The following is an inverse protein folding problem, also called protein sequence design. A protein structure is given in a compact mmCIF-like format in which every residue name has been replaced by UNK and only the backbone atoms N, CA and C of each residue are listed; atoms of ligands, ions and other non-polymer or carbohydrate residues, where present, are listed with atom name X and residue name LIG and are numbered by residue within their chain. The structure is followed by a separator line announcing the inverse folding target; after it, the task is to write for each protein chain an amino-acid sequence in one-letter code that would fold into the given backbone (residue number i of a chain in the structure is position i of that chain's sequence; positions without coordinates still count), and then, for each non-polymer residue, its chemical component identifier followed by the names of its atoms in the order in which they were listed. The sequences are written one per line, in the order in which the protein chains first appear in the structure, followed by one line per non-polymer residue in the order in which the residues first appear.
data_IF_353319394205
#
_entry.id   IF_353319394205
#
_cell.length_a   1.000
_cell.length_b   1.000
_cell.length_c   1.000
_cell.angle_alpha   90.00
_cell.angle_beta   90.00
_cell.angle_gamma   90.00
#
_symmetry.space_group_name_H-M   'P 1'
#
loop_
_entity.id
_entity.type
_entity.pdbx_description
1 polymer ?
#
# COMPACT_ATOMS: atom_id res chain seq x y z
N UNK A 1 -12.31 30.45 -6.90
CA UNK A 1 -11.03 30.74 -7.44
C UNK A 1 -10.05 29.22 -7.14
N UNK A 2 -9.67 29.11 -8.67
CA UNK A 2 -8.92 27.94 -8.83
C UNK A 2 -7.41 27.97 -7.65
N UNK A 3 -7.65 26.73 -7.03
CA UNK A 3 -6.19 26.86 -6.54
C UNK A 3 -5.57 25.05 -6.43
N UNK A 4 -4.22 25.42 -6.52
CA UNK A 4 -3.32 24.23 -6.96
C UNK A 4 -2.32 23.89 -5.67
N UNK A 5 -2.50 22.56 -5.32
CA UNK A 5 -1.58 22.49 -3.88
C UNK A 5 -0.77 20.75 -4.77
N UNK A 6 0.54 21.14 -4.38
CA UNK A 6 1.21 19.76 -4.31
C UNK A 6 1.11 19.04 -3.05
N UNK A 7 0.92 17.36 -3.74
CA UNK A 7 0.91 16.09 -2.82
C UNK A 7 1.10 14.92 -3.57
N UNK A 8 1.49 13.71 -2.62
CA UNK A 8 1.96 12.47 -3.23
C UNK A 8 0.79 11.74 -3.36
N UNK A 9 0.78 11.48 -4.40
CA UNK A 9 0.25 10.33 -5.64
C UNK A 9 -0.33 8.83 -4.07
N UNK A 10 -1.70 8.53 -3.67
CA UNK A 10 -1.60 7.53 -2.97
C UNK A 10 -1.74 6.30 -3.59
N UNK A 11 -1.75 5.85 -4.94
CA UNK A 11 -2.30 4.69 -5.90
C UNK A 11 -1.06 3.52 -5.68
N UNK A 12 0.16 4.08 -5.58
CA UNK A 12 1.06 2.56 -5.57
C UNK A 12 2.62 3.64 -4.90
N UNK A 13 3.76 2.52 -4.65
CA UNK A 13 4.66 2.41 -3.52
C UNK A 13 6.13 3.56 -4.50
N UNK A 14 5.71 4.00 -5.52
CA UNK A 14 6.90 4.65 -6.40
C UNK A 14 6.71 6.40 -6.26
N UNK A 15 5.90 6.89 -5.12
CA UNK A 15 5.81 8.29 -4.31
C UNK A 15 6.06 9.61 -5.45
N UNK A 16 5.26 9.11 -6.40
CA UNK A 16 4.90 10.55 -7.53
C UNK A 16 4.28 11.22 -6.79
N UNK A 17 4.83 12.87 -7.62
CA UNK A 17 3.94 13.83 -7.10
C UNK A 17 2.73 14.40 -8.02
N UNK A 18 2.02 15.01 -7.44
CA UNK A 18 0.52 15.31 -7.97
C UNK A 18 0.44 16.09 -7.61
N UNK A 19 -0.12 17.37 -8.60
CA UNK A 19 -0.87 18.62 -8.10
C UNK A 19 -2.20 18.33 -8.45
N UNK A 20 -2.98 18.55 -7.23
CA UNK A 20 -4.78 18.57 -7.01
C UNK A 20 -5.24 20.13 -7.60
N UNK A 21 -6.11 20.61 -7.87
CA UNK A 21 -6.48 21.38 -8.74
C UNK A 21 -8.21 20.99 -7.79
N UNK A 22 -8.37 22.45 -7.31
CA UNK A 22 -9.58 22.53 -5.95
C UNK A 22 -10.33 24.16 -6.50
N UNK A 23 -11.81 23.96 -6.73
CA UNK A 23 -12.45 25.14 -6.41
C UNK A 23 -13.66 25.16 -5.62
N UNK A 24 -12.93 26.53 -5.16
CA UNK A 24 -14.03 27.03 -3.88
C UNK A 24 -14.03 25.59 -2.89
N UNK A 25 -13.27 24.65 -3.03
CA UNK A 25 -12.99 23.65 -1.93
C UNK A 25 -13.51 22.60 -2.78
N UNK A 26 -13.94 22.68 -3.67
CA UNK A 26 -13.97 21.25 -4.58
C UNK A 26 -13.38 20.51 -5.68
N UNK A 27 -12.79 19.48 -5.46
CA UNK A 27 -11.65 18.92 -6.16
C UNK A 27 -11.92 18.87 -7.35
N UNK A 28 -11.49 19.71 -8.51
CA UNK A 28 -11.67 19.46 -9.61
C UNK A 28 -10.56 18.19 -10.96
N UNK A 29 -9.59 17.90 -10.33
CA UNK A 29 -8.75 16.90 -11.02
C UNK A 29 -7.50 16.96 -10.54
N UNK A 30 -6.54 16.11 -11.15
CA UNK A 30 -4.91 16.04 -10.82
C UNK A 30 -4.25 16.35 -12.51
N UNK A 31 -3.31 16.89 -12.15
CA UNK A 31 -1.91 16.75 -13.19
C UNK A 31 -0.29 16.47 -12.74
N UNK A 32 0.04 15.92 -13.10
CA UNK A 32 1.73 15.96 -12.62
C UNK A 32 2.28 17.03 -12.54
N UNK A 33 2.81 16.87 -10.93
CA UNK A 33 3.83 17.63 -10.53
C UNK A 33 5.37 17.86 -11.24
N UNK A 34 5.44 18.74 -12.13
CA UNK A 34 7.06 18.55 -13.27
C UNK A 34 7.91 18.70 -12.63
N UNK A 35 8.36 19.43 -11.11
CA UNK A 35 9.48 19.69 -10.53
C UNK A 35 9.46 18.38 -9.82
N UNK A 36 8.68 17.08 -9.49
CA UNK A 36 8.89 16.30 -8.87
C UNK A 36 10.35 15.24 -8.95
N UNK A 37 11.17 14.86 -8.02
CA UNK A 37 11.77 14.06 -8.55
C UNK A 37 11.94 12.70 -9.06
N UNK A 38 10.86 11.86 -8.89
CA UNK A 38 10.57 10.70 -8.77
C UNK A 38 9.88 10.30 -10.12
N UNK A 39 8.87 11.49 -10.18
CA UNK A 39 7.97 11.00 -11.47
C UNK A 39 8.38 12.17 -12.50
N UNK A 40 9.29 12.61 -12.39
CA UNK A 40 9.65 14.17 -13.33
C UNK A 40 8.56 14.68 -14.10
N UNK A 41 7.38 14.86 -13.74
CA UNK A 41 6.19 15.16 -14.77
C UNK A 41 5.75 14.26 -15.93
N UNK A 42 6.02 13.03 -15.07
CA UNK A 42 4.56 12.20 -15.31
C UNK A 42 3.78 11.30 -14.42
N UNK A 43 2.74 10.75 -15.25
CA UNK A 43 1.48 10.81 -14.39
C UNK A 43 0.81 9.30 -15.41
N UNK A 44 0.25 7.91 -14.64
CA UNK A 44 0.00 7.21 -14.56
C UNK A 44 -1.45 7.34 -14.69
N UNK A 45 -2.80 6.40 -15.18
CA UNK A 45 -4.32 6.57 -14.96
C UNK A 45 -4.35 6.41 -13.54
N UNK A 46 -4.61 5.53 -13.10
CA UNK A 46 -4.14 5.61 -11.00
C UNK A 46 -4.22 6.85 -10.58
N UNK A 47 -3.03 7.39 -10.71
CA UNK A 47 -2.17 8.95 -10.36
C UNK A 47 -3.39 9.76 -10.95
N UNK A 48 -4.06 9.79 -11.70
CA UNK A 48 -5.24 10.93 -12.47
C UNK A 48 -6.40 10.98 -11.89
N UNK A 49 -6.64 9.41 -11.33
CA UNK A 49 -7.84 8.77 -10.91
C UNK A 49 -7.76 9.04 -9.30
N UNK A 50 -6.71 9.54 -8.84
CA UNK A 50 -6.36 9.16 -7.73
C UNK A 50 -7.78 10.52 -6.82
N UNK A 51 -8.19 11.18 -6.96
CA UNK A 51 -9.28 12.08 -6.99
C UNK A 51 -10.63 11.67 -6.91
N UNK A 52 -10.89 10.79 -7.64
CA UNK A 52 -12.26 10.71 -7.65
C UNK A 52 -12.91 9.61 -6.35
N UNK A 53 -12.42 8.99 -5.50
CA UNK A 53 -12.26 8.65 -4.15
C UNK A 53 -13.48 10.02 -3.40
N UNK A 54 -13.15 11.44 -3.55
CA UNK A 54 -13.70 12.16 -3.00
C UNK A 54 -14.93 12.00 -3.21
N UNK A 55 -15.61 11.98 -4.75
CA UNK A 55 -16.60 11.93 -5.24
C UNK A 55 -17.64 10.97 -3.91
N UNK A 56 -17.43 9.74 -3.80
CA UNK A 56 -18.24 8.89 -2.73
C UNK A 56 -17.79 8.85 -1.01
N UNK A 57 -17.13 10.04 -0.88
CA UNK A 57 -16.97 10.31 0.97
C UNK A 57 -18.13 9.85 1.37
N UNK A 58 -18.10 9.05 2.95
CA UNK A 58 -18.84 8.71 3.85
C UNK A 58 -19.02 10.45 4.68
N UNK A 59 -20.28 10.47 4.76
CA UNK A 59 -20.69 11.78 5.58
C UNK A 59 -21.39 11.51 7.23
N UNK A 60 -21.70 10.06 7.29
CA UNK A 60 -21.59 9.95 8.77
C UNK A 60 -21.57 8.66 9.24
N UNK A 61 -21.53 8.56 10.44
CA UNK A 61 -20.80 6.97 10.88
C UNK A 61 -22.09 5.76 10.17
N UNK A 62 -22.24 4.12 10.11
CA UNK A 62 -22.98 4.11 10.06
C UNK A 62 -22.35 2.65 11.42
N UNK A 63 -23.59 1.96 11.63
CA UNK A 63 -24.27 0.99 12.73
C UNK A 63 -25.09 -0.18 12.40
N UNK A 64 -24.91 -0.97 11.90
CA UNK A 64 -25.46 -2.21 11.62
C UNK A 64 -26.46 -1.77 10.22
N UNK A 65 -25.97 -1.07 9.36
CA UNK A 65 -26.87 -0.41 8.36
C UNK A 65 -27.70 0.53 8.61
N UNK A 66 -27.51 1.05 9.96
CA UNK A 66 -28.40 2.61 10.09
C UNK A 66 -27.20 4.00 10.04
N UNK A 67 -27.28 4.85 9.98
CA UNK A 67 -26.43 6.07 10.34
C UNK A 67 -26.91 6.68 11.33
N UNK A 68 -25.42 6.49 11.92
CA UNK A 68 -25.64 6.96 13.44
C UNK A 68 -24.35 8.55 13.57
N UNK A 69 -24.52 8.96 14.55
CA UNK A 69 -23.32 10.18 14.66
C UNK A 69 -22.50 9.25 15.70
N UNK A 70 -21.21 10.10 15.35
CA UNK A 70 -20.02 9.57 15.79
C UNK A 70 -19.68 9.24 16.52
N UNK A 71 -20.17 9.65 17.97
CA UNK A 71 -20.05 8.96 19.33
C UNK A 71 -21.13 8.12 19.86
N UNK A 72 -21.98 7.73 19.11
CA UNK A 72 -22.76 6.40 19.28
C UNK A 72 -21.83 5.22 18.40
N UNK A 73 -21.29 5.35 17.70
CA UNK A 73 -20.81 4.16 16.91
C UNK A 73 -18.91 4.01 17.77
N UNK A 74 -18.45 5.20 17.81
CA UNK A 74 -17.55 4.80 19.39
C UNK A 74 -17.76 4.01 20.47
N UNK A 75 -19.09 4.73 21.04
CA UNK A 75 -19.58 3.73 22.13
C UNK A 75 -20.03 2.02 21.65
N UNK A 76 -20.38 2.00 20.75
CA UNK A 76 -21.09 0.83 20.14
C UNK A 76 -19.43 -0.08 20.16
N UNK A 77 -18.21 0.65 19.33
CA UNK A 77 -16.75 -0.26 19.45
C UNK A 77 -16.47 -0.80 20.28
N UNK A 78 -16.54 0.59 21.34
CA UNK A 78 -15.81 0.51 22.64
C UNK A 78 -16.60 -0.66 23.52
N UNK A 79 -17.90 -0.82 23.15
CA UNK A 79 -18.75 -1.85 23.79
C UNK A 79 -18.17 -3.25 22.95
N UNK A 80 -17.86 -3.55 21.88
CA UNK A 80 -17.27 -4.61 21.53
C UNK A 80 -15.70 -4.87 21.70
N UNK A 81 -15.25 -4.07 22.19
CA UNK A 81 -13.77 -4.46 22.60
C UNK A 81 -13.82 -4.69 24.01
N UNK A 82 -14.69 -4.21 24.84
CA UNK A 82 -15.07 -4.52 25.96
C UNK A 82 -15.20 -6.19 26.40
N UNK A 83 -15.96 -6.40 25.19
CA UNK A 83 -16.49 -7.82 25.40
C UNK A 83 -16.20 -9.20 24.80
N UNK A 84 -14.63 -8.85 24.38
CA UNK A 84 -14.54 -10.16 23.25
C UNK A 84 -12.92 -10.22 23.66
N UNK A 85 -12.39 -11.18 23.88
CA UNK A 85 -10.71 -11.62 24.05
C UNK A 85 -9.49 -11.45 22.65
N UNK A 86 -10.61 -11.70 21.58
CA UNK A 86 -9.23 -11.71 20.39
C UNK A 86 -10.00 -10.91 19.51
N UNK A 87 -8.58 -9.50 19.36
CA UNK A 87 -8.98 -8.45 18.93
C UNK A 87 -8.10 -8.44 18.14
N UNK A 88 -7.63 -7.77 16.79
CA UNK A 88 -7.03 -7.60 15.85
C UNK A 88 -7.14 -6.51 15.06
N UNK A 89 -6.14 -5.41 15.19
CA UNK A 89 -5.89 -4.27 15.01
C UNK A 89 -5.11 -4.18 13.22
N UNK A 90 -5.67 -4.18 11.72
CA UNK A 90 -5.49 -4.07 10.63
C UNK A 90 -4.47 -2.67 10.49
N UNK A 91 -3.69 -2.46 9.87
CA UNK A 91 -2.92 -1.03 9.48
C UNK A 91 -2.91 -1.63 8.05
N UNK A 92 -2.54 -1.42 7.10
CA UNK A 92 -2.10 -0.93 5.30
C UNK A 92 -1.32 0.33 5.22
N UNK A 93 -0.44 -0.45 4.15
CA UNK A 93 0.35 0.54 3.26
C UNK A 93 -0.67 1.61 2.75
N UNK A 94 -1.90 1.91 2.75
CA UNK A 94 -2.59 3.33 2.60
C UNK A 94 -2.47 4.61 3.59
N UNK A 95 -2.28 3.81 5.01
CA UNK A 95 -2.31 4.68 6.28
C UNK A 95 -0.53 5.53 5.57
N UNK A 96 -0.41 6.77 6.62
CA UNK A 96 1.15 7.29 6.47
C UNK A 96 1.60 6.67 7.63
N UNK A 97 2.93 7.14 7.65
CA UNK A 97 3.89 6.64 8.62
C UNK A 97 2.90 6.99 10.42
N UNK A 98 2.68 8.45 10.14
CA UNK A 98 2.19 8.53 11.38
C UNK A 98 1.31 7.77 11.96
N UNK A 99 0.46 7.89 11.20
CA UNK A 99 -0.89 7.04 11.24
C UNK A 99 -0.35 5.37 11.77
N UNK A 100 0.22 4.80 11.07
CA UNK A 100 0.49 3.54 11.29
C UNK A 100 1.16 3.01 12.96
N UNK A 101 1.96 4.44 13.37
CA UNK A 101 2.42 4.34 14.41
C UNK A 101 1.86 4.51 15.68
N UNK A 102 0.37 5.50 15.67
CA UNK A 102 -0.54 5.62 16.21
C UNK A 102 -1.37 4.45 16.11
N UNK A 103 -1.84 3.29 15.22
CA UNK A 103 -2.49 2.18 15.43
C UNK A 103 -1.44 1.23 16.06
N UNK A 104 -0.35 0.95 15.83
CA UNK A 104 0.64 0.48 16.58
C UNK A 104 0.67 0.73 18.22
N UNK A 105 0.81 1.75 18.22
CA UNK A 105 1.32 1.71 19.46
C UNK A 105 -0.73 1.90 20.66
N UNK A 106 -1.72 2.03 19.80
CA UNK A 106 -2.90 1.61 20.50
C UNK A 106 -2.90 0.23 20.69
N UNK A 107 -2.82 -0.53 19.72
CA UNK A 107 -2.56 -2.09 19.68
C UNK A 107 -2.01 -2.52 20.91
N UNK A 108 -0.73 -2.07 20.79
CA UNK A 108 0.23 -2.55 22.19
C UNK A 108 -0.28 -2.38 23.53
N UNK A 109 -0.84 -0.81 23.48
CA UNK A 109 -1.51 -0.27 24.98
C UNK A 109 -2.31 -1.05 25.14
N UNK A 110 -3.48 -1.84 24.89
CA UNK A 110 -4.48 -2.56 24.52
C UNK A 110 -4.27 -4.23 25.07
N UNK A 111 -2.69 -4.49 24.38
CA UNK A 111 -2.82 -5.95 24.23
C UNK A 111 -3.50 -6.23 23.40
N UNK A 112 -3.84 -5.85 22.13
CA UNK A 112 -4.10 -6.05 20.71
C UNK A 112 -3.76 -7.01 19.92
N UNK A 113 -3.54 -8.13 18.95
CA UNK A 113 -2.76 -8.35 18.04
C UNK A 113 -2.92 -6.85 17.10
N UNK A 114 -2.00 -6.97 16.28
CA UNK A 114 -1.39 -5.98 15.46
C UNK A 114 -1.43 -6.78 13.62
N UNK A 115 -1.89 -6.54 12.78
CA UNK A 115 -1.49 -7.03 11.63
C UNK A 115 -1.27 -6.21 10.42
N UNK A 116 -0.15 -6.56 9.61
CA UNK A 116 -0.28 -6.17 7.91
C UNK A 116 -0.14 -6.48 7.37
N UNK A 117 -0.93 -6.79 6.70
CA UNK A 117 -0.49 -7.84 4.72
C UNK A 117 -0.12 -6.87 3.75
N UNK A 118 0.69 -7.02 2.74
CA UNK A 118 1.06 -6.85 1.68
C UNK A 118 1.40 -7.38 0.61
N UNK A 119 1.37 -6.85 -0.62
CA UNK A 119 1.28 -7.71 -1.42
C UNK A 119 2.77 -8.36 -2.08
N UNK A 120 3.74 -7.76 -1.06
CA UNK A 120 5.04 -8.64 -1.17
C UNK A 120 5.60 -8.69 0.23
N UNK A 121 6.11 -9.60 0.27
CA UNK A 121 6.79 -10.20 1.52
C UNK A 121 8.19 -8.62 1.65
N UNK A 122 8.60 -8.52 2.90
CA UNK A 122 9.49 -7.46 3.21
C UNK A 122 10.36 -7.53 4.41
N UNK A 123 11.20 -7.75 4.28
CA UNK A 123 12.61 -8.37 5.37
C UNK A 123 13.86 -7.89 4.35
N UNK A 124 13.70 -7.24 3.60
CA UNK A 124 14.78 -6.55 3.00
C UNK A 124 15.69 -4.82 3.62
N UNK A 125 16.66 -5.77 4.52
CA UNK A 125 16.99 -4.90 5.65
C UNK A 125 18.53 -4.60 4.68
N UNK A 126 18.52 -3.16 4.32
CA UNK A 126 19.66 -2.53 3.47
C UNK A 126 19.29 -1.81 2.45
N UNK A 127 20.55 -1.35 1.86
CA UNK A 127 20.12 -0.59 0.28
C UNK A 127 19.18 -1.43 -0.70
N UNK A 128 18.57 -0.67 -1.14
CA UNK A 128 17.55 -1.07 -2.56
C UNK A 128 17.83 0.06 -3.74
N UNK A 129 17.80 -0.92 -5.30
CA UNK A 129 17.86 -0.31 -6.53
C UNK A 129 17.49 1.20 -6.16
N UNK A 130 18.04 2.37 -6.50
CA UNK A 130 17.31 3.57 -6.93
C UNK A 130 16.30 3.49 -8.38
N UNK A 131 15.42 3.83 -8.39
CA UNK A 131 14.71 3.91 -9.97
C UNK A 131 15.67 4.65 -11.21
N UNK A 132 16.89 5.01 -10.68
CA UNK A 132 17.77 5.38 -12.08
C UNK A 132 18.45 3.97 -11.98
N UNK A 133 18.76 3.02 -11.22
CA UNK A 133 19.37 1.95 -11.43
C UNK A 133 18.78 1.11 -12.11
N UNK A 134 17.28 1.46 -12.39
CA UNK A 134 16.21 0.26 -13.21
C UNK A 134 16.38 0.99 -14.47
N UNK A 135 16.39 1.38 -14.83
CA UNK A 135 16.42 2.82 -15.97
C UNK A 135 17.75 2.30 -16.68
N UNK A 136 18.90 2.25 -16.22
CA UNK A 136 20.29 2.30 -16.60
C UNK A 136 20.66 0.38 -16.54
N UNK A 137 19.79 -0.06 -16.26
CA UNK A 137 20.10 -1.97 -16.06
C UNK A 137 20.57 -2.21 -17.71
N UNK A 138 21.73 -3.08 -17.49
CA UNK A 138 21.91 -3.88 -18.94
C UNK A 138 20.80 -5.19 -18.28
N UNK A 139 20.70 -5.21 -17.57
CA UNK A 139 19.89 -6.85 -17.45
C UNK A 139 18.78 -6.62 -16.39
N UNK A 140 17.36 -7.07 -16.41
CA UNK A 140 16.19 -7.23 -15.74
C UNK A 140 15.68 -8.53 -15.48
N UNK A 141 15.55 -8.86 -14.25
CA UNK A 141 14.44 -9.71 -13.83
C UNK A 141 13.58 -9.04 -13.07
N UNK A 142 12.07 -9.28 -13.88
CA UNK A 142 10.85 -9.15 -13.27
C UNK A 142 10.06 -10.22 -12.60
N UNK A 143 9.37 -10.02 -11.57
CA UNK A 143 9.20 -10.58 -10.92
C UNK A 143 7.34 -10.28 -10.43
N UNK A 144 6.33 -10.71 -11.26
CA UNK A 144 4.99 -10.00 -11.08
C UNK A 144 4.56 -8.85 -12.14
N UNK A 145 3.58 -8.74 -12.28
CA UNK A 145 2.72 -7.75 -13.80
C UNK A 145 3.46 -5.96 -12.82
N UNK A 146 4.44 -6.02 -12.56
CA UNK A 146 4.94 -4.68 -12.09
C UNK A 146 4.68 -3.48 -13.52
N UNK A 147 4.79 -3.44 -14.48
CA UNK A 147 4.51 -2.83 -15.75
C UNK A 147 3.14 -2.20 -15.64
N UNK A 148 1.73 -2.99 -14.69
CA UNK A 148 1.21 -2.55 -14.69
C UNK A 148 0.33 -2.59 -13.01
N UNK A 149 1.18 -2.61 -12.19
CA UNK A 149 0.55 -2.46 -10.85
C UNK A 149 1.52 -1.10 -10.62
N UNK A 150 2.64 -0.70 -11.30
CA UNK A 150 3.67 0.54 -10.77
C UNK A 150 3.85 0.87 -11.97
N UNK A 151 3.35 1.66 -12.64
CA UNK A 151 3.72 1.92 -13.91
C UNK A 151 4.80 2.90 -14.49
N UNK A 152 5.22 3.77 -13.31
CA UNK A 152 5.91 4.35 -13.67
C UNK A 152 7.58 3.89 -13.31
N UNK A 153 7.77 2.89 -12.95
CA UNK A 153 8.79 1.74 -12.47
C UNK A 153 8.62 0.69 -13.59
N UNK A 154 7.85 0.84 -14.43
CA UNK A 154 7.39 -0.22 -15.72
C UNK A 154 7.93 0.68 -16.83
N UNK A 155 7.54 1.96 -17.25
CA UNK A 155 8.54 2.42 -17.81
C UNK A 155 9.88 2.88 -17.60
N UNK A 156 10.57 3.03 -16.74
CA UNK A 156 11.93 2.52 -16.39
C UNK A 156 12.49 1.46 -17.03
N UNK A 157 11.90 0.33 -16.43
CA UNK A 157 12.26 -0.78 -17.85
C UNK A 157 11.75 -0.70 -18.93
N UNK A 158 10.86 -0.12 -19.58
CA UNK A 158 10.97 -0.29 -21.07
C UNK A 158 12.01 0.92 -21.47
N UNK A 159 12.40 1.93 -20.98
CA UNK A 159 13.39 2.81 -20.82
C UNK A 159 14.55 2.17 -21.23
N UNK A 160 15.35 1.12 -19.99
CA UNK A 160 16.52 0.00 -20.10
C UNK A 160 16.19 -0.55 -21.04
N UNK A 161 15.37 -1.30 -21.36
CA UNK A 161 14.56 -2.17 -22.91
C UNK A 161 15.23 -1.45 -24.09
N UNK A 162 14.44 -0.09 -24.10
CA UNK A 162 15.24 0.10 -25.48
C UNK A 162 16.31 1.19 -25.67
N UNK A 163 17.32 1.25 -24.95
CA UNK A 163 18.49 0.84 -24.49
C UNK A 163 19.69 -0.44 -24.90
N UNK A 164 18.57 -0.99 -24.99
CA UNK A 164 19.39 -2.82 -25.08
C UNK A 164 19.63 -3.35 -23.86
N UNK A 165 19.20 -2.84 -22.52
CA UNK A 165 18.99 -4.45 -21.81
C UNK A 165 17.91 -5.69 -21.86
N UNK A 166 18.65 -6.71 -21.54
CA UNK A 166 17.85 -7.76 -21.25
C UNK A 166 16.60 -8.22 -20.59
N UNK A 167 15.84 -8.18 -20.82
CA UNK A 167 14.31 -8.38 -20.18
C UNK A 167 13.75 -9.74 -19.52
N UNK A 168 13.76 -10.55 -18.75
CA UNK A 168 13.83 -11.60 -17.92
C UNK A 168 12.50 -11.90 -16.84
N UNK A 169 11.41 -12.33 -17.04
CA UNK A 169 10.34 -12.48 -15.98
C UNK A 169 9.90 -13.44 -15.68
N UNK A 170 9.58 -13.44 -14.69
CA UNK A 170 8.19 -14.60 -13.97
C UNK A 170 6.86 -13.44 -13.80
N UNK A 171 5.56 -13.69 -14.84
CA UNK A 171 4.50 -13.16 -14.68
C UNK A 171 3.67 -13.41 -15.50
N UNK A 172 2.45 -13.34 -15.27
CA UNK A 172 1.22 -14.21 -16.17
C UNK A 172 1.36 -13.89 -17.30
N UNK A 173 0.76 -15.25 -17.47
CA UNK A 173 1.05 -15.02 -19.74
C UNK A 173 -0.06 -13.81 -19.67
N UNK A 174 0.27 -12.90 -20.84
CA UNK A 174 -0.89 -11.69 -21.77
C UNK A 174 -0.58 -10.76 -20.95
N UNK A 175 0.21 -10.95 -19.39
CA UNK A 175 0.06 -9.41 -18.70
C UNK A 175 0.90 -8.35 -19.76
N UNK A 176 1.04 -7.20 -19.06
CA UNK A 176 2.20 -5.74 -19.29
C UNK A 176 2.94 -6.39 -19.48
N UNK A 177 3.74 -6.89 -18.63
CA UNK A 177 5.20 -7.07 -17.90
C UNK A 177 5.56 -8.30 -19.05
N UNK A 178 4.77 -9.02 -19.18
CA UNK A 178 5.19 -10.21 -20.67
C UNK A 178 5.41 -9.62 -21.57
N UNK A 179 4.56 -8.44 -22.32
CA UNK A 179 4.32 -7.79 -23.38
C UNK A 179 6.03 -6.95 -23.34
N UNK A 180 6.93 -6.73 -22.80
CA UNK A 180 7.89 -6.47 -22.61
C UNK A 180 9.65 -6.79 -22.69
N UNK A 181 8.89 -8.35 -22.06
CA UNK A 181 9.77 -9.41 -21.43
C UNK A 181 10.82 -9.82 -23.01
N UNK A 182 11.76 -10.55 -22.76
CA UNK A 182 12.59 -11.25 -23.86
C UNK A 182 12.31 -12.48 -23.77
N UNK A 183 12.14 -13.18 -22.66
CA UNK A 183 11.56 -14.30 -21.96
C UNK A 183 10.80 -14.76 -21.10
N UNK A 184 9.74 -15.30 -20.71
CA UNK A 184 8.91 -15.63 -19.62
C UNK A 184 9.14 -16.87 -19.20
N UNK A 185 9.41 -16.89 -17.79
CA UNK A 185 9.36 -18.39 -17.18
C UNK A 185 7.95 -18.77 -16.32
N UNK A 186 7.82 -19.71 -15.69
CA UNK A 186 6.81 -20.65 -15.30
C UNK A 186 6.94 -19.89 -13.97
N UNK A 187 8.12 -20.45 -13.54
CA UNK A 187 8.41 -19.71 -12.15
C UNK A 187 9.44 -19.03 -11.22
N UNK A 188 9.57 -18.68 -10.29
CA UNK A 188 10.37 -17.27 -9.64
C UNK A 188 11.74 -18.48 -9.71
N UNK A 189 12.28 -20.10 -9.64
CA UNK A 189 13.17 -20.86 -9.22
C UNK A 189 13.83 -20.61 -10.77
N UNK A 190 13.04 -20.99 -11.50
CA UNK A 190 12.95 -20.77 -13.30
C UNK A 190 13.91 -19.52 -13.88
N UNK A 191 13.04 -18.22 -13.13
CA UNK A 191 13.51 -16.97 -14.01
C UNK A 191 15.63 -17.09 -12.89
N UNK A 192 15.25 -17.02 -11.95
CA UNK A 192 16.29 -17.32 -11.28
C UNK A 192 18.17 -18.49 -11.87
N UNK A 193 17.48 -19.74 -12.10
CA UNK A 193 18.16 -20.08 -12.36
C UNK A 193 18.58 -20.49 -13.77
N UNK A 194 17.70 -19.62 -14.96
CA UNK A 194 18.16 -19.43 -16.04
C UNK A 194 18.36 -18.18 -16.43
N UNK A 195 18.38 -17.10 -15.47
CA UNK A 195 19.05 -16.04 -16.11
C UNK A 195 20.04 -15.72 -14.95
N UNK A 196 19.61 -15.65 -13.65
CA UNK A 196 20.69 -15.35 -12.17
C UNK A 196 21.61 -15.31 -12.18
N UNK A 197 23.02 -16.06 -13.03
CA UNK A 197 23.88 -16.45 -13.33
C UNK A 197 24.47 -15.40 -14.52
N UNK A 198 24.02 -14.71 -14.94
CA UNK A 198 24.20 -13.54 -16.15
C UNK A 198 24.01 -12.78 -15.67
N UNK A 199 23.69 -11.85 -14.46
CA UNK A 199 23.26 -11.28 -13.62
C UNK A 199 24.90 -10.08 -13.11
N UNK A 200 25.00 -9.42 -13.12
CA UNK A 200 26.39 -8.36 -12.44
C UNK A 200 26.10 -6.70 -11.84
N UNK A 201 26.90 -5.98 -11.32
CA UNK A 201 26.16 -4.79 -10.36
C UNK A 201 25.62 -3.89 -11.32
N UNK A 202 25.58 -3.88 -12.31
CA UNK A 202 24.69 -3.40 -13.87
C UNK A 202 23.37 -4.01 -13.84
N UNK A 203 22.63 -5.00 -12.88
CA UNK A 203 21.77 -5.18 -13.07
C UNK A 203 20.86 -5.30 -12.20
N UNK A 204 19.41 -5.36 -12.11
CA UNK A 204 18.31 -5.45 -10.77
C UNK A 204 17.42 -6.07 -11.21
N UNK A 205 17.06 -6.74 -10.12
CA UNK A 205 15.86 -7.36 -9.73
C UNK A 205 14.60 -6.76 -9.58
N UNK A 206 13.87 -6.61 -10.01
CA UNK A 206 12.05 -5.93 -9.23
C UNK A 206 11.02 -6.82 -9.50
N UNK A 207 10.37 -6.86 -7.91
CA UNK A 207 9.19 -7.67 -7.96
C UNK A 207 8.25 -7.06 -7.60
N UNK A 208 7.07 -7.53 -7.48
CA UNK A 208 5.95 -7.26 -6.68
C UNK A 208 4.72 -8.31 -6.08
N UNK A 209 5.76 -9.38 -6.31
CA UNK A 209 4.62 -10.56 -5.82
C UNK A 209 5.27 -12.01 -5.60
N UNK A 210 6.41 -11.59 -4.67
CA UNK A 210 6.77 -12.58 -3.67
C UNK A 210 6.68 -12.75 -1.95
N UNK A 211 5.64 -13.44 -2.01
CA UNK A 211 5.22 -13.77 -1.05
C UNK A 211 5.62 -14.46 0.41
N UNK A 212 6.58 -15.28 -0.11
CA UNK A 212 6.98 -16.28 0.57
C UNK A 212 9.10 -15.79 1.22
N UNK A 213 8.87 -16.21 2.26
CA UNK A 213 10.29 -16.09 2.57
C UNK A 213 11.50 -16.76 2.32
N UNK A 214 11.37 -18.01 1.31
CA UNK A 214 12.06 -18.65 0.76
C UNK A 214 12.21 -18.49 -0.76
N UNK A 215 11.77 -18.08 -1.51
CA UNK A 215 12.07 -16.87 -2.69
C UNK A 215 12.44 -15.26 -2.22
N UNK A 216 12.50 -15.12 -1.43
CA UNK A 216 12.98 -13.75 -0.55
C UNK A 216 14.29 -13.86 -0.58
N UNK A 217 14.69 -15.01 0.02
CA UNK A 217 16.29 -15.60 0.58
C UNK A 217 16.81 -15.96 -0.71
N UNK A 218 16.07 -16.82 -1.85
CA UNK A 218 16.63 -17.23 -3.12
C UNK A 218 17.23 -15.72 -4.16
N UNK A 219 15.85 -14.97 -3.77
CA UNK A 219 16.09 -13.52 -4.75
C UNK A 219 17.69 -12.65 -3.73
N UNK A 220 17.44 -12.40 -3.09
CA UNK A 220 18.81 -11.92 -1.70
C UNK A 220 20.06 -12.79 -2.26
N UNK A 221 19.95 -13.72 -2.41
CA UNK A 221 21.39 -15.20 -2.30
C UNK A 221 21.86 -15.02 -3.88
N UNK A 222 21.36 -14.49 -4.82
CA UNK A 222 21.27 -14.38 -6.01
C UNK A 222 22.32 -13.23 -6.72
N UNK A 223 21.13 -12.13 -6.00
CA UNK A 223 21.53 -10.46 -5.81
C UNK A 223 23.10 -10.66 -5.00
N UNK A 224 23.32 -10.83 -3.73
CA UNK A 224 24.65 -11.13 -3.46
C UNK A 224 25.67 -11.67 -3.78
N UNK A 225 25.46 -12.70 -4.29
CA UNK A 225 26.72 -13.17 -5.66
C UNK A 225 27.11 -12.57 -6.61
N UNK A 226 25.98 -12.05 -6.99
CA UNK A 226 25.79 -11.30 -8.58
C UNK A 226 26.57 -9.65 -8.13
N UNK A 227 26.55 -9.34 -7.06
CA UNK A 227 26.45 -7.77 -6.90
C UNK A 227 25.25 -6.72 -7.14
N UNK A 228 24.32 -7.37 -8.06
CA UNK A 228 23.25 -7.13 -8.33
C UNK A 228 22.43 -6.55 -7.50
N UNK A 229 21.79 -5.26 -7.84
CA UNK A 229 20.43 -4.71 -6.87
C UNK A 229 18.80 -5.34 -6.97
N UNK A 230 18.66 -5.10 -5.79
CA UNK A 230 17.24 -5.75 -5.69
C UNK A 230 16.27 -4.48 -5.29
N UNK A 231 14.73 -3.68 -5.63
CA UNK A 231 13.63 -3.33 -5.79
C UNK A 231 12.58 -4.08 -5.58
N UNK A 232 12.05 -4.26 -4.51
CA UNK A 232 10.51 -4.51 -3.89
C UNK A 232 9.54 -3.07 -4.52
N UNK A 233 8.67 -3.45 -5.26
CA UNK A 233 7.85 -2.28 -5.30
C UNK A 233 6.51 -3.19 -4.69
N UNK A 234 5.46 -2.10 -4.55
CA UNK A 234 3.80 -2.54 -3.65
C UNK A 234 2.81 -2.01 -4.44
N UNK A 235 1.22 -2.12 -4.39
CA UNK A 235 0.65 -1.73 -4.69
C UNK A 235 0.09 -0.52 -3.95
N UNK A 236 0.09 -0.33 -2.73
CA UNK A 236 0.22 0.63 -1.80
C UNK A 236 1.07 1.56 -1.33
N UNK A 237 0.89 2.99 -1.52
CA UNK A 237 1.94 3.77 -1.67
C UNK A 237 2.88 4.40 -0.23
N UNK A 238 2.30 3.44 0.67
CA UNK A 238 3.37 3.85 1.71
C UNK A 238 3.38 1.74 2.27
N UNK A 239 3.60 1.00 1.54
CA UNK A 239 3.38 -0.38 2.01
C UNK A 239 4.76 -0.66 2.55
N UNK A 240 6.11 -0.09 2.19
CA UNK A 240 7.64 0.04 2.73
C UNK A 240 8.00 0.49 3.75
N UNK A 241 7.28 1.76 4.38
CA UNK A 241 7.00 2.44 5.59
C UNK A 241 6.06 1.35 6.40
N UNK A 242 5.29 0.81 6.21
CA UNK A 242 4.13 0.37 7.05
C UNK A 242 5.00 -1.45 7.47
N UNK A 243 6.03 -1.49 6.69
CA UNK A 243 6.85 -2.88 6.89
C UNK A 243 7.89 -2.61 7.71
N UNK A 244 8.24 -1.15 7.76
CA UNK A 244 9.78 -1.04 8.18
C UNK A 244 8.93 -0.95 9.99
N UNK A 245 7.58 -0.56 10.17
CA UNK A 245 7.33 -0.61 11.69
C UNK A 245 6.06 -1.47 12.13
N UNK A 246 5.93 -1.69 11.22
CA UNK A 246 4.77 -3.44 11.60
C UNK A 246 5.31 -4.71 10.39
N UNK A 247 5.76 -5.89 11.13
CA UNK A 247 5.91 -7.14 10.68
C UNK A 247 4.90 -7.48 9.96
N UNK A 248 4.95 -7.29 8.63
CA UNK A 248 4.24 -8.07 7.72
C UNK A 248 4.03 -9.57 7.88
N UNK A 249 2.89 -10.62 8.03
CA UNK A 249 2.48 -11.42 8.01
C UNK A 249 2.25 -12.41 6.29
N UNK A 250 2.93 -13.33 6.10
CA UNK A 250 2.45 -14.07 5.41
C UNK A 250 0.90 -14.43 5.19
N UNK A 251 0.81 -14.58 3.86
CA UNK A 251 -0.96 -15.24 3.59
C UNK A 251 -1.27 -16.39 4.43
N UNK A 252 -0.61 -17.38 4.88
CA UNK A 252 -0.62 -18.13 5.90
C UNK A 252 -1.01 -17.84 7.41
N UNK A 253 -0.31 -17.17 7.61
CA UNK A 253 0.15 -16.58 9.13
C UNK A 253 -0.91 -15.38 9.45
N UNK A 254 -1.34 -14.76 7.95
CA UNK A 254 -2.23 -13.56 8.29
C UNK A 254 -4.00 -14.30 8.25
N UNK A 255 -3.87 -15.47 7.31
CA UNK A 255 -5.30 -15.89 7.52
C UNK A 255 -5.31 -16.82 8.84
N UNK A 256 -4.34 -17.04 9.45
CA UNK A 256 -4.44 -17.98 11.03
C UNK A 256 -4.94 -17.27 11.63
N UNK A 257 -4.47 -15.85 11.90
CA UNK A 257 -4.59 -14.79 12.92
C UNK A 257 -6.08 -14.42 12.93
N UNK A 258 -6.83 -14.67 11.05
CA UNK A 258 -7.75 -14.17 11.15
C UNK A 258 -9.04 -14.73 11.51
N UNK A 259 -8.39 -16.05 11.58
CA UNK A 259 -9.23 -17.56 11.96
C UNK A 259 -9.77 -17.10 13.78
N UNK A 260 -8.35 -16.77 14.22
CA UNK A 260 -8.62 -16.63 15.90
C UNK A 260 -9.35 -15.59 16.57
N UNK A 261 -9.84 -14.05 15.37
CA UNK A 261 -10.09 -12.97 15.37
C UNK A 261 -11.79 -13.51 15.53
N UNK A 262 -12.29 -12.40 16.66
CA UNK A 262 -13.52 -11.77 17.46
C UNK A 262 -13.81 -10.54 17.29
N UNK A 263 -12.95 -9.80 16.89
CA UNK A 263 -13.12 -8.56 16.73
C UNK A 263 -11.97 -7.88 15.69
N UNK A 264 -12.53 -7.13 14.41
CA UNK A 264 -11.45 -7.21 13.17
C UNK A 264 -11.88 -4.97 13.16
N UNK A 265 -10.24 -4.46 13.45
CA UNK A 265 -10.23 -3.20 13.08
C UNK A 265 -9.68 -3.21 11.79
N UNK A 266 -10.23 -2.21 10.60
CA UNK A 266 -9.40 -2.05 9.69
C UNK A 266 -9.60 -0.34 9.44
N UNK A 267 -8.04 -0.29 9.31
CA UNK A 267 -7.90 0.93 9.43
C UNK A 267 -7.62 1.33 7.42
N UNK A 268 -7.98 2.07 7.06
CA UNK A 268 -7.89 2.72 5.24
C UNK A 268 -7.76 1.52 4.28
N UNK A 269 -7.73 1.05 4.54
CA UNK A 269 -8.00 -0.19 3.72
C UNK A 269 -9.77 -1.03 2.88
N UNK A 270 -9.45 -1.43 1.59
CA UNK A 270 -10.18 -2.67 1.57
C UNK A 270 -9.51 -3.67 1.39
N UNK A 271 -10.12 -4.37 2.64
CA UNK A 271 -8.86 -5.98 3.05
C UNK A 271 -9.55 -6.87 2.01
N UNK A 272 -11.11 -7.25 2.17
CA UNK A 272 -11.84 -8.75 2.25
C UNK A 272 -11.65 -8.88 0.35
N UNK A 273 -11.33 -7.91 -0.98
CA UNK A 273 -11.28 -8.53 -2.32
C UNK A 273 -9.29 -8.74 -2.25
N UNK A 274 -8.60 -8.57 -1.05
CA UNK A 274 -7.25 -9.22 -1.30
C UNK A 274 -7.20 -10.60 -0.30
N UNK A 275 -7.68 -10.90 0.26
CA UNK A 275 -7.34 -12.25 0.76
C UNK A 275 -9.16 -13.10 0.73
N UNK A 276 -8.90 -14.24 0.26
CA UNK A 276 -9.52 -15.17 0.22
C UNK A 276 -9.80 -15.58 1.62
N UNK A 277 -10.77 -14.87 2.22
CA UNK A 277 -11.26 -15.41 3.50
C UNK A 277 -12.72 -15.33 3.61
N UNK A 278 -13.01 -16.34 4.81
CA UNK A 278 -14.65 -15.99 4.89
C UNK A 278 -14.59 -15.18 5.96
N UNK A 279 -14.87 -13.74 5.77
CA UNK A 279 -15.46 -12.55 7.09
C UNK A 279 -16.55 -12.73 7.45
N UNK A 280 -17.07 -13.84 6.88
CA UNK A 280 -18.56 -13.58 7.70
C UNK A 280 -18.63 -14.61 9.34
N UNK A 281 -16.77 -14.70 9.34
CA UNK A 281 -17.22 -15.61 10.53
C UNK A 281 -16.53 -15.14 11.75
N UNK A 282 -15.96 -13.65 11.47
CA UNK A 282 -15.68 -12.57 12.03
C UNK A 282 -16.85 -12.25 12.72
N UNK A 283 -16.85 -12.16 14.26
CA UNK A 283 -18.19 -11.67 15.20
C UNK A 283 -18.41 -9.98 14.81
N UNK A 284 -17.45 -8.99 15.01
CA UNK A 284 -17.66 -7.81 14.63
C UNK A 284 -16.51 -7.31 13.85
N UNK A 285 -17.13 -6.97 12.44
CA UNK A 285 -15.41 -5.69 11.54
C UNK A 285 -15.99 -3.98 11.87
N UNK A 286 -14.85 -3.45 12.42
CA UNK A 286 -15.46 -2.24 11.86
C UNK A 286 -14.32 -1.60 10.89
N UNK A 287 -14.75 -0.95 10.06
CA UNK A 287 -14.52 0.06 9.02
C UNK A 287 -13.84 1.40 9.30
N UNK A 288 -12.22 1.48 9.23
CA UNK A 288 -12.09 3.05 9.29
C UNK A 288 -11.68 4.07 7.86
N UNK A 289 -12.86 4.10 7.12
CA UNK A 289 -12.61 4.61 5.63
C UNK A 289 -12.88 5.78 5.19
N UNK A 290 -12.69 6.71 4.50
CA UNK A 290 -13.00 8.11 3.82
C UNK A 290 -14.17 7.73 2.91
N UNK A 291 -14.48 6.31 2.48
CA UNK A 291 -15.40 6.61 1.15
C UNK A 291 -15.68 4.55 1.51
N UNK A 292 -17.17 4.45 0.84
CA UNK A 292 -17.31 2.78 0.71
C UNK A 292 -16.64 2.25 0.07
N UNK A 293 -16.22 0.78 0.85
CA UNK A 293 -15.54 -0.39 -0.02
C UNK A 293 -16.02 -1.22 0.12
N UNK A 294 -15.47 -2.65 -0.12
CA UNK A 294 -16.20 -3.67 -0.03
C UNK A 294 -15.92 -4.29 1.30
N UNK A 295 -14.97 -4.20 2.59
CA UNK A 295 -14.99 -3.98 3.51
C UNK A 295 -15.80 -3.55 4.20
N UNK A 296 -16.22 -2.23 4.31
CA UNK A 296 -17.12 -1.22 4.72
C UNK A 296 -18.21 -1.77 5.00
N UNK A 297 -18.67 -2.50 3.70
CA UNK A 297 -19.82 -2.40 3.39
C UNK A 297 -20.08 -4.19 3.87
N UNK A 298 -19.43 -4.73 4.10
CA UNK A 298 -19.36 -6.35 4.69
C UNK A 298 -19.73 -6.05 6.79
N UNK A 299 -18.78 -4.38 7.00
CA UNK A 299 -18.54 -4.05 8.56
C UNK A 299 -20.14 -3.67 8.89
N UNK A 300 -19.76 -4.21 10.39
CA UNK A 300 -21.03 -4.19 11.40
C UNK A 300 -20.79 -2.57 11.79
N UNK A 301 -19.94 -2.04 11.48
CA UNK A 301 -19.52 -0.80 11.95
C UNK A 301 -18.44 0.06 11.48
N UNK A 302 -18.81 0.97 10.53
CA UNK A 302 -18.01 2.12 9.75
C UNK A 302 -17.68 3.58 10.42
N UNK A 303 -16.62 3.95 10.37
CA UNK A 303 -16.23 5.10 11.48
C UNK A 303 -15.95 6.00 9.73
N UNK A 304 -16.74 7.17 9.48
CA UNK A 304 -15.56 7.94 8.87
C UNK A 304 -14.47 8.47 8.81
N UNK A 305 -13.25 8.53 8.26
CA UNK A 305 -12.47 9.13 8.43
C UNK A 305 -11.48 9.93 7.20
N UNK A 306 -10.64 10.59 7.72
CA UNK A 306 -10.23 11.88 6.45
C UNK A 306 -9.67 10.54 5.22
N UNK A 307 -9.56 11.27 4.51
CA UNK A 307 -8.97 10.73 3.31
C UNK A 307 -7.49 11.64 3.37
N UNK A 308 -6.83 11.08 2.23
CA UNK A 308 -5.54 11.39 2.25
C UNK A 308 -5.49 12.52 1.60
N UNK A 309 -6.30 13.16 0.94
CA UNK A 309 -6.25 15.00 0.35
C UNK A 309 -6.69 15.54 1.79
N UNK A 310 -7.50 15.53 2.76
CA UNK A 310 -7.91 15.91 3.86
C UNK A 310 -6.70 15.91 4.86
N UNK A 311 -5.39 14.86 4.73
CA UNK A 311 -5.08 14.89 6.26
C UNK A 311 -3.21 15.18 5.26
N UNK A 312 -2.13 15.42 6.47
CA UNK A 312 -0.87 15.03 6.52
C UNK A 312 -0.22 14.21 6.95
N UNK A 313 0.79 14.15 6.08
CA UNK A 313 1.73 12.73 6.83
C UNK A 313 3.04 12.49 5.91
N UNK A 314 3.50 11.16 5.85
CA UNK A 314 4.42 11.06 5.02
C UNK A 314 4.56 9.68 4.62
N UNK A 315 4.91 9.03 3.68
CA UNK A 315 5.03 8.06 3.09
C UNK A 315 6.39 7.52 2.43
N UNK A 316 6.75 6.41 2.80
CA UNK A 316 8.25 6.23 2.71
C UNK A 316 8.08 5.03 0.81
N UNK A 317 8.45 5.34 -0.32
CA UNK A 317 8.61 5.24 -1.25
C UNK A 317 9.31 3.77 -1.13
N UNK A 318 9.28 2.86 -2.75
CA UNK A 318 9.76 2.37 -2.79
C UNK A 318 11.22 2.18 -2.86
N UNK A 319 11.85 2.95 -3.01
CA UNK A 319 13.55 3.44 -2.70
C UNK A 319 14.14 3.58 -1.58
N UNK A 320 12.65 3.33 -0.17
CA UNK A 320 12.97 3.80 1.31
C UNK A 320 13.35 5.28 0.97
N UNK A 321 12.98 6.03 0.77
CA UNK A 321 12.89 7.27 0.78
C UNK A 321 11.51 8.02 1.31
N UNK A 322 11.79 8.41 2.48
CA UNK A 322 10.64 9.22 3.45
C UNK A 322 10.35 10.77 2.86
N UNK A 323 8.84 10.33 2.21
CA UNK A 323 8.65 11.98 1.18
C UNK A 323 7.53 12.61 1.95
N UNK A 324 7.07 13.72 2.71
CA UNK A 324 5.77 14.38 3.74
C UNK A 324 5.06 14.90 2.36
N UNK A 325 3.97 14.79 2.71
CA UNK A 325 2.47 15.49 2.28
C UNK A 325 1.59 16.49 2.98
N UNK A 326 1.14 17.53 2.31
CA UNK A 326 0.42 18.31 3.38
C UNK A 326 -1.11 18.45 3.00
N UNK A 327 -2.08 18.21 3.60
CA UNK A 327 -3.57 18.48 3.42
C UNK A 327 -3.64 19.41 2.31
N UNK A 328 -4.51 19.16 1.41
CA UNK A 328 -4.99 19.69 0.14
C UNK A 328 -6.09 20.43 -0.07
N UNK A 329 -7.20 19.69 0.97
CA UNK A 329 -8.54 20.34 1.82
C UNK A 329 -8.49 20.36 2.85
N UNK A 330 -9.15 21.32 3.20
CA UNK A 330 -9.75 21.49 4.60
C UNK A 330 -10.74 20.62 4.63
N UNK A 331 -11.02 19.64 6.21
CA UNK A 331 -11.95 18.82 6.56
C UNK A 331 -12.08 19.12 7.59
N UNK A 332 -13.64 18.66 8.54
CA UNK A 332 -13.77 18.40 10.00
C UNK A 332 -13.60 16.65 10.13
N UNK A 333 -13.47 16.18 9.27
CA UNK A 333 -13.60 14.86 9.60
C UNK A 333 -12.52 13.99 10.65
N UNK A 334 -12.83 13.19 11.64
CA UNK A 334 -11.74 12.80 12.29
C UNK A 334 -10.12 12.26 11.40
N UNK A 335 -9.26 12.43 11.76
CA UNK A 335 -7.92 11.55 11.47
C UNK A 335 -8.01 10.56 12.34
N UNK A 336 -6.77 9.21 11.87
CA UNK A 336 -7.05 8.45 12.47
C UNK A 336 -6.43 8.28 13.90
N UNK A 337 -5.91 9.22 14.08
CA UNK A 337 -5.59 9.21 15.57
C UNK A 337 -6.87 9.95 16.55
N UNK A 338 -7.58 10.98 16.04
CA UNK A 338 -8.58 11.34 16.31
C UNK A 338 -9.58 10.33 16.67
N UNK A 339 -10.01 9.20 16.47
CA UNK A 339 -10.56 8.31 16.01
C UNK A 339 -9.87 7.45 17.26
N UNK A 340 -8.34 7.04 17.46
CA UNK A 340 -7.75 6.43 18.35
C UNK A 340 -7.84 6.97 19.77
N UNK A 341 -7.73 8.31 20.07
CA UNK A 341 -7.76 9.02 20.67
C UNK A 341 -9.50 9.08 21.59
N UNK A 342 -10.71 8.68 20.90
CA UNK A 342 -11.85 9.15 21.21
C UNK A 342 -12.01 7.41 21.86
N UNK A 343 -11.75 6.78 21.28
CA UNK A 343 -12.04 5.03 21.88
C UNK A 343 -11.28 4.88 22.74
N UNK A 344 -9.80 5.21 23.13
CA UNK A 344 -9.18 4.96 24.48
C UNK A 344 -9.61 5.80 25.36
N UNK A 345 -10.10 7.23 24.93
CA UNK A 345 -11.22 8.23 26.40
C UNK A 345 -12.35 7.27 26.86
N UNK A 346 -12.31 6.71 25.86
CA UNK A 346 -13.72 5.37 26.90
C UNK A 346 -13.68 3.85 27.13
N UNK A 347 -12.56 3.42 26.92
CA UNK A 347 -12.11 2.57 26.92
C UNK A 347 -11.34 2.30 28.45
#
# INVERSE_FOLDING_TARGET
MLEIKHTLCPSCSVGCGINVVSHEGDVVGTYPYKRHPVNEGKNCLNGRNSVEIYENKLESAIVSNSDVDIDKAIDEICSNLKSKDNITVFCSGNNSVEDIEAIKSFAEKNNYNIALYADNIVGIDGDVASYDDVEKASKLIVIGDVLYTNPLIGRRIIHAKDNGADVYSFTPEGSVTANVSDEICDSIDDVLNSFGDNLDESSVIVFNTVNSSEDLDKIKEISDKRNSKILPVFSKCNSKGACDIVKAQSKEEFVELLNATDVLLVFNDDLIPEIDFDFASISTIVSFVPCENSTSNASQIVVPIKSWLENEGSFVNAMGETQTFDAVIESDALSVNDVIEKIQDKL
#
